data_IF_927850872313
#
_entry.id   IF_927850872313
#
_cell.length_a   1.000
_cell.length_b   1.000
_cell.length_c   1.000
_cell.angle_alpha   90.00
_cell.angle_beta   90.00
_cell.angle_gamma   90.00
#
_symmetry.space_group_name_H-M   'P 1'
#
loop_
_entity.id
_entity.type
_entity.pdbx_description
1 polymer ?
#
# COMPACT_ATOMS: atom_id res chain seq x y z
N UNK A 1 -6.05 19.34 60.59
CA UNK A 1 -5.22 18.61 59.98
C UNK A 1 -5.53 18.49 58.38
N UNK A 2 -5.00 19.46 57.94
CA UNK A 2 -5.19 19.82 56.02
C UNK A 2 -5.16 18.67 55.22
N UNK A 3 -5.93 19.05 54.34
CA UNK A 3 -6.73 17.90 53.44
C UNK A 3 -5.60 18.49 52.32
N UNK A 4 -4.50 17.97 52.11
CA UNK A 4 -3.60 18.30 50.70
C UNK A 4 -3.89 17.70 49.88
N UNK A 5 -5.03 18.07 48.61
CA UNK A 5 -5.92 17.66 47.35
C UNK A 5 -4.60 18.27 46.66
N UNK A 6 -3.52 17.62 46.06
CA UNK A 6 -2.49 18.21 45.18
C UNK A 6 -3.06 18.62 44.05
N UNK A 7 -3.20 19.73 43.35
CA UNK A 7 -3.44 20.09 42.35
C UNK A 7 -2.62 19.62 41.03
N UNK A 8 -3.11 18.64 40.55
CA UNK A 8 -1.72 18.03 39.71
C UNK A 8 -2.87 17.13 38.54
N UNK A 9 -4.14 17.17 37.85
CA UNK A 9 -4.54 16.01 37.32
C UNK A 9 -5.07 16.72 36.15
N UNK A 10 -5.70 17.42 35.87
CA UNK A 10 -6.52 18.04 34.85
C UNK A 10 -5.39 18.54 33.56
N UNK A 11 -4.45 19.37 33.16
CA UNK A 11 -3.60 19.94 32.53
C UNK A 11 -2.66 18.52 32.36
N UNK A 12 -1.92 17.68 32.59
CA UNK A 12 -1.31 16.38 32.28
C UNK A 12 -2.17 15.88 31.26
N UNK A 13 -3.47 15.60 32.13
CA UNK A 13 -3.78 14.52 31.01
C UNK A 13 -4.40 14.96 29.97
N UNK A 14 -4.67 16.16 30.03
CA UNK A 14 -5.16 16.73 28.71
C UNK A 14 -4.01 16.79 27.43
N UNK A 15 -2.44 17.42 28.40
CA UNK A 15 -1.48 17.47 27.33
C UNK A 15 -1.17 15.69 26.83
N UNK A 16 -1.47 14.73 27.70
CA UNK A 16 -0.87 13.47 27.24
C UNK A 16 -2.00 13.08 26.35
N UNK A 17 -2.98 13.22 26.40
CA UNK A 17 -4.27 13.00 25.27
C UNK A 17 -4.17 13.88 23.77
N UNK A 18 -4.13 15.26 23.89
CA UNK A 18 -3.48 15.96 22.25
C UNK A 18 -2.28 15.33 22.05
N UNK A 19 -1.45 15.23 22.85
CA UNK A 19 -0.02 14.41 22.36
C UNK A 19 -0.42 12.95 21.83
N UNK A 20 -1.32 12.21 22.16
CA UNK A 20 -1.77 10.81 21.73
C UNK A 20 -2.24 11.14 20.53
N UNK A 21 -3.73 12.11 20.38
CA UNK A 21 -4.57 12.48 19.27
C UNK A 21 -3.25 12.93 18.31
N UNK A 22 -3.02 13.85 18.69
CA UNK A 22 -1.78 14.42 17.52
C UNK A 22 -1.27 13.13 17.06
N UNK A 23 -0.47 12.37 17.76
CA UNK A 23 0.00 11.12 16.98
C UNK A 23 -0.67 10.40 15.93
N UNK A 24 -1.48 9.78 16.28
CA UNK A 24 -2.85 8.99 15.89
C UNK A 24 -3.04 9.58 13.99
N UNK A 25 -3.23 11.15 14.59
CA UNK A 25 -3.39 11.90 13.39
C UNK A 25 -1.98 12.33 12.46
N UNK A 26 -1.03 12.46 13.06
CA UNK A 26 -0.30 12.21 12.02
C UNK A 26 0.76 11.05 11.69
N UNK A 27 -0.07 9.80 12.45
CA UNK A 27 0.56 8.52 11.96
C UNK A 27 -0.42 8.34 10.36
N UNK A 28 -1.77 8.42 11.06
CA UNK A 28 -3.09 8.85 9.59
C UNK A 28 -2.79 9.04 8.19
N UNK A 29 -2.06 10.48 8.34
CA UNK A 29 -1.94 11.22 7.79
C UNK A 29 -0.19 10.76 6.92
N UNK A 30 0.53 9.85 7.83
CA UNK A 30 1.25 9.03 6.65
C UNK A 30 1.15 7.94 6.07
N UNK A 31 -0.12 7.23 6.89
CA UNK A 31 -0.46 6.28 6.05
C UNK A 31 -1.39 6.79 4.77
N UNK A 32 -2.34 7.74 4.78
CA UNK A 32 -3.08 8.13 3.79
C UNK A 32 -1.78 8.87 2.42
N UNK A 33 -0.69 9.36 2.95
CA UNK A 33 0.40 9.90 2.31
C UNK A 33 1.12 8.74 1.39
N UNK A 34 1.65 7.86 1.99
CA UNK A 34 1.67 6.60 1.62
C UNK A 34 1.25 5.56 0.23
N UNK A 35 -0.07 5.35 1.06
CA UNK A 35 -1.34 4.94 0.50
C UNK A 35 -1.41 5.42 -1.37
N UNK A 36 -1.24 6.95 -0.85
CA UNK A 36 -1.64 7.58 -2.38
C UNK A 36 -0.33 7.51 -3.33
N UNK A 37 0.91 7.58 -2.53
CA UNK A 37 1.90 7.52 -3.34
C UNK A 37 2.14 6.26 -3.73
N UNK A 38 1.45 4.71 -3.38
CA UNK A 38 1.35 3.82 -4.03
C UNK A 38 0.74 3.41 -4.82
N UNK A 39 -0.59 4.05 -4.57
CA UNK A 39 -1.23 4.11 -5.97
C UNK A 39 -0.87 4.17 -7.19
N UNK A 40 -0.04 5.41 -7.25
CA UNK A 40 0.36 6.39 -8.27
C UNK A 40 1.86 5.47 -8.91
N UNK A 41 2.28 4.12 -8.24
CA UNK A 41 3.68 3.92 -8.61
C UNK A 41 3.79 2.64 -8.65
N UNK A 42 2.36 2.14 -8.07
CA UNK A 42 2.50 0.83 -8.08
C UNK A 42 1.61 0.06 -9.91
N UNK A 43 2.27 -0.61 -10.46
CA UNK A 43 1.37 -1.48 -11.08
C UNK A 43 0.59 -3.10 -10.85
N UNK A 44 -0.30 -3.11 -11.16
CA UNK A 44 -1.10 -4.54 -11.49
C UNK A 44 -1.13 -5.51 -12.23
N UNK A 45 -0.68 -6.62 -12.32
CA UNK A 45 -0.64 -7.46 -13.56
C UNK A 45 -0.96 -8.72 -13.00
N UNK A 46 -1.95 -9.60 -13.54
CA UNK A 46 -2.37 -10.81 -13.32
C UNK A 46 -2.12 -11.69 -14.36
N UNK A 47 -0.72 -12.37 -14.00
CA UNK A 47 -0.65 -13.38 -14.84
C UNK A 47 -1.65 -15.29 -14.68
N UNK A 48 -1.95 -15.37 -16.07
CA UNK A 48 -3.31 -16.07 -16.06
C UNK A 48 -2.29 -17.34 -17.22
N UNK A 49 -3.07 -18.39 -16.43
CA UNK A 49 -2.60 -20.00 -17.27
C UNK A 49 -3.79 -20.76 -17.18
N UNK A 50 -4.52 -21.26 -18.60
CA UNK A 50 -5.30 -21.44 -19.15
C UNK A 50 -5.33 -23.36 -19.02
N UNK A 51 -4.01 -23.71 -19.22
CA UNK A 51 -4.13 -25.73 -19.56
C UNK A 51 -2.74 -25.70 -19.31
N UNK A 52 -1.88 -25.36 -17.99
CA UNK A 52 -0.89 -25.20 -17.48
C UNK A 52 0.68 -24.79 -18.21
N UNK A 53 0.17 -24.40 -19.56
CA UNK A 53 1.42 -24.06 -20.85
C UNK A 53 1.13 -23.12 -21.20
N UNK A 54 -0.15 -22.16 -21.52
CA UNK A 54 -0.43 -21.11 -22.16
C UNK A 54 -0.63 -20.47 -21.15
N UNK A 55 0.23 -18.90 -20.85
CA UNK A 55 0.22 -18.18 -20.13
C UNK A 55 0.05 -16.65 -21.00
N UNK A 56 -0.84 -15.86 -19.97
CA UNK A 56 -1.10 -14.29 -20.37
C UNK A 56 -1.42 -13.70 -19.21
N UNK A 57 -0.02 -12.49 -19.89
CA UNK A 57 -0.47 -11.53 -18.58
C UNK A 57 -1.21 -10.45 -19.26
N UNK A 58 -2.34 -9.74 -17.82
CA UNK A 58 -3.29 -9.00 -18.03
C UNK A 58 -2.78 -8.05 -16.98
N UNK A 59 -2.79 -6.88 -17.86
CA UNK A 59 -2.20 -5.80 -16.90
C UNK A 59 -3.80 -4.61 -16.29
N UNK A 60 -3.70 -3.99 -15.19
CA UNK A 60 -4.69 -2.83 -14.63
C UNK A 60 -4.37 -2.18 -14.17
N UNK A 61 -4.73 -0.78 -14.56
CA UNK A 61 -4.45 0.57 -14.03
C UNK A 61 -4.84 1.10 -12.85
N UNK A 62 -5.56 -0.07 -12.19
CA UNK A 62 -5.89 -0.12 -10.62
C UNK A 62 -6.16 -1.16 -10.27
N UNK A 63 -5.94 -1.35 -8.78
CA UNK A 63 -5.92 -2.85 -8.20
C UNK A 63 -7.26 -3.03 -8.26
N UNK A 64 -7.15 -4.41 -8.98
CA UNK A 64 -8.61 -4.93 -9.38
C UNK A 64 -8.98 -5.45 -8.22
N UNK A 65 -10.48 -5.85 -8.77
CA UNK A 65 -11.24 -6.74 -8.00
C UNK A 65 -11.19 -8.12 -8.57
N UNK A 66 -11.60 -9.35 -7.43
CA UNK A 66 -11.37 -10.47 -7.54
C UNK A 66 -12.73 -10.59 -9.20
N UNK A 67 -14.18 -10.27 -8.41
CA UNK A 67 -14.53 -10.00 -9.80
C UNK A 67 -14.51 -9.49 -11.31
N UNK A 68 -13.59 -8.42 -11.31
CA UNK A 68 -12.81 -8.03 -12.39
C UNK A 68 -11.69 -8.76 -13.18
N UNK A 69 -11.31 -9.87 -11.91
CA UNK A 69 -10.32 -10.73 -12.97
C UNK A 69 -10.95 -11.81 -13.21
N UNK A 70 -12.39 -12.30 -12.72
CA UNK A 70 -13.16 -13.30 -12.53
C UNK A 70 -13.76 -12.86 -14.10
N UNK A 71 -14.22 -11.69 -14.48
CA UNK A 71 -15.04 -11.14 -15.35
C UNK A 71 -13.83 -11.69 -16.59
N UNK A 72 -12.74 -11.43 -16.72
CA UNK A 72 -12.00 -11.57 -17.44
C UNK A 72 -10.88 -13.18 -17.95
N UNK A 73 -11.42 -13.77 -17.08
CA UNK A 73 -10.35 -15.12 -16.89
C UNK A 73 -11.36 -16.03 -16.52
N UNK A 74 -12.66 -16.41 -16.71
CA UNK A 74 -14.01 -17.07 -15.74
C UNK A 74 -13.91 -17.33 -14.80
N UNK A 75 -14.83 -17.80 -14.36
CA UNK A 75 -15.71 -18.13 -13.10
C UNK A 75 -14.97 -19.21 -12.32
N UNK A 76 -14.49 -20.18 -13.09
CA UNK A 76 -13.77 -21.45 -12.75
C UNK A 76 -11.94 -21.33 -12.40
N UNK A 77 -11.73 -19.51 -12.29
CA UNK A 77 -9.86 -19.27 -12.41
C UNK A 77 -10.16 -19.94 -11.07
N UNK A 78 -9.07 -19.92 -10.51
CA UNK A 78 -8.50 -20.10 -9.06
C UNK A 78 -6.89 -19.41 -9.00
N UNK A 79 -7.08 -18.98 -7.82
CA UNK A 79 -5.62 -18.17 -7.81
C UNK A 79 -4.16 -19.10 -6.66
N UNK A 80 -3.42 -19.00 -7.52
CA UNK A 80 -2.24 -19.86 -7.19
C UNK A 80 -1.52 -18.93 -6.14
N UNK A 81 -1.09 -17.68 -6.35
CA UNK A 81 -0.24 -16.98 -5.96
C UNK A 81 -0.84 -15.75 -5.69
N UNK A 82 -0.38 -15.16 -4.70
CA UNK A 82 -0.36 -12.88 -4.64
C UNK A 82 1.06 -12.92 -4.14
N UNK A 83 1.84 -12.00 -5.45
CA UNK A 83 3.27 -11.76 -4.38
C UNK A 83 3.14 -9.66 -4.49
N UNK A 84 3.86 -9.70 -3.84
CA UNK A 84 4.20 -8.28 -4.45
C UNK A 84 6.09 -8.06 -4.76
N UNK A 85 5.83 -7.80 -5.85
CA UNK A 85 7.39 -7.10 -6.23
C UNK A 85 7.94 -5.51 -6.18
N UNK A 86 8.95 -5.64 -5.22
CA UNK A 86 9.48 -4.16 -5.47
C UNK A 86 10.40 -3.86 -6.66
N UNK A 87 9.38 -2.75 -7.63
CA UNK A 87 10.35 -2.81 -8.56
C UNK A 87 11.28 -1.19 -8.05
N UNK A 88 12.49 -1.66 -8.89
CA UNK A 88 13.67 0.23 -8.52
C UNK A 88 13.14 0.67 -8.93
N UNK A 89 13.75 1.90 -8.90
CA UNK A 89 13.05 3.69 -9.40
C UNK A 89 14.15 3.23 -11.46
N UNK A 90 14.92 2.22 -11.60
CA UNK A 90 15.66 2.63 -12.60
C UNK A 90 14.35 1.38 -13.18
N UNK A 91 14.10 0.62 -13.23
CA UNK A 91 12.78 -0.49 -13.67
C UNK A 91 11.17 0.52 -13.79
N UNK A 92 11.21 1.67 -13.29
CA UNK A 92 9.58 2.27 -12.93
C UNK A 92 9.89 3.59 -14.18
N UNK A 93 11.27 4.09 -14.39
CA UNK A 93 11.11 4.98 -15.22
C UNK A 93 11.85 4.64 -17.09
N UNK A 94 12.01 3.00 -16.80
CA UNK A 94 12.80 3.05 -17.79
C UNK A 94 14.25 3.08 -18.33
N UNK A 95 14.65 3.54 -17.41
CA UNK A 95 15.96 3.84 -17.61
C UNK A 95 17.16 2.78 -17.91
N UNK A 96 16.69 2.30 -19.16
CA UNK A 96 17.97 1.18 -19.62
C UNK A 96 18.52 2.27 -20.77
N UNK A 97 18.80 3.50 -20.23
CA UNK A 97 19.83 3.80 -21.31
C UNK A 97 21.47 3.24 -20.83
N UNK A 98 21.49 2.35 -22.13
CA UNK A 98 23.10 2.11 -22.20
C UNK A 98 23.90 2.77 -21.56
N UNK A 99 24.68 2.52 -20.56
CA UNK A 99 25.74 3.22 -20.44
C UNK A 99 26.67 3.56 -22.07
N UNK A 100 27.04 4.81 -22.46
CA UNK A 100 27.94 4.82 -23.13
C UNK A 100 29.33 4.29 -23.28
N UNK A 101 28.91 3.33 -23.95
CA UNK A 101 30.37 2.73 -24.24
C UNK A 101 31.03 3.23 -25.36
N UNK A 102 31.93 4.47 -24.52
CA UNK A 102 33.19 4.69 -25.60
C UNK A 102 34.04 5.58 -24.58
#
# INVERSE_FOLDING_TARGET
>A
MGCAMTVFDVSDELVERLSTETGRRLCEKARKGRRRALRRISHFAVLVTYDGVTTEEITFETAPTLSQIAARTGQDAYIVSIGMKRRSLRERFGLNLPLAAE
#
